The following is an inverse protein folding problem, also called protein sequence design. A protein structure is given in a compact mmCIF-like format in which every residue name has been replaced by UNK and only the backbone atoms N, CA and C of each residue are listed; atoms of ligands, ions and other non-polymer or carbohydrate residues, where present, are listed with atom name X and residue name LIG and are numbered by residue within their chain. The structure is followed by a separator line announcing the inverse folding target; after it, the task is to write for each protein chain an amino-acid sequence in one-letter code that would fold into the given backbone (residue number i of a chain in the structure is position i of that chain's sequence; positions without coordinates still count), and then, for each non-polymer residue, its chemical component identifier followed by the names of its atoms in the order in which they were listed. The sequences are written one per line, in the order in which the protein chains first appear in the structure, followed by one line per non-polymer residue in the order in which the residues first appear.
data_IF_196501695400
#
_entry.id   IF_196501695400
#
_cell.length_a   1.000
_cell.length_b   1.000
_cell.length_c   1.000
_cell.angle_alpha   90.00
_cell.angle_beta   90.00
_cell.angle_gamma   90.00
#
_symmetry.space_group_name_H-M   'P 1'
#
loop_
_entity.id
_entity.type
_entity.pdbx_description
1 polymer ?
#
# COMPACT_ATOMS: atom_id res chain seq x y z
N UNK A 1 -39.80 2.71 -44.55
CA UNK A 1 -38.60 2.25 -44.52
C UNK A 1 -39.10 1.32 -43.35
N UNK A 2 -38.73 -0.27 -43.25
CA UNK A 2 -39.73 -0.30 -41.95
C UNK A 2 -38.38 -0.76 -41.39
N UNK A 3 -37.92 -0.56 -39.83
CA UNK A 3 -37.29 -0.83 -38.58
C UNK A 3 -37.19 -1.54 -37.80
N UNK A 4 -36.47 -2.87 -37.35
CA UNK A 4 -36.37 -3.47 -35.83
C UNK A 4 -35.75 -2.15 -34.82
N UNK A 5 -36.88 -1.77 -34.47
CA UNK A 5 -36.14 -0.90 -32.82
C UNK A 5 -35.76 -2.48 -31.64
N UNK A 6 -35.97 -2.78 -31.60
CA UNK A 6 -35.06 -3.81 -30.36
C UNK A 6 -36.05 -5.10 -30.37
N UNK A 7 -35.54 -6.37 -30.09
CA UNK A 7 -35.70 -7.70 -30.16
C UNK A 7 -35.16 -8.47 -28.63
N UNK A 8 -36.26 -9.24 -28.16
CA UNK A 8 -36.10 -10.11 -27.05
C UNK A 8 -36.18 -11.64 -27.10
N UNK A 9 -36.01 -12.46 -26.27
CA UNK A 9 -36.33 -13.82 -26.44
C UNK A 9 -37.92 -14.40 -27.16
N UNK A 10 -38.72 -13.47 -27.20
CA UNK A 10 -40.33 -14.01 -27.40
C UNK A 10 -40.84 -12.89 -27.73
N UNK A 11 -40.08 -11.22 -28.37
CA UNK A 11 -41.20 -10.63 -28.69
C UNK A 11 -39.79 -9.69 -29.59
N UNK A 12 -40.60 -8.74 -30.35
CA UNK A 12 -39.74 -8.21 -31.80
C UNK A 12 -40.92 -6.86 -31.49
N UNK A 13 -40.18 -5.36 -31.68
CA UNK A 13 -40.52 -4.29 -31.95
C UNK A 13 -40.09 -3.65 -32.97
N UNK A 14 -40.91 -3.56 -34.08
CA UNK A 14 -41.03 -2.94 -35.36
C UNK A 14 -41.86 -1.63 -35.34
N UNK A 15 -40.85 -0.45 -36.03
CA UNK A 15 -41.66 0.87 -36.68
C UNK A 15 -41.23 0.80 -38.09
N UNK A 16 -42.20 1.80 -38.56
CA UNK A 16 -41.85 2.14 -40.01
C UNK A 16 -42.35 3.49 -40.48
N UNK A 17 -42.06 3.73 -41.24
CA UNK A 17 -42.15 5.28 -42.06
C UNK A 17 -43.85 5.48 -42.27
N UNK A 18 -44.73 6.13 -41.82
CA UNK A 18 -45.84 6.07 -42.42
C UNK A 18 -46.09 6.64 -44.14
N UNK A 19 -46.35 5.75 -44.91
CA UNK A 19 -46.46 6.32 -46.73
C UNK A 19 -47.33 7.35 -47.09
N UNK A 20 -47.43 8.47 -47.50
CA UNK A 20 -47.76 9.35 -48.06
C UNK A 20 -48.71 8.67 -49.19
N UNK A 21 -49.98 8.64 -48.75
CA UNK A 21 -50.98 8.11 -49.20
C UNK A 21 -52.32 9.01 -49.60
N UNK A 22 -52.02 9.35 -50.98
CA UNK A 22 -52.82 10.55 -52.03
C UNK A 22 -54.67 9.93 -51.88
N UNK A 23 -54.61 8.29 -51.49
CA UNK A 23 -56.24 8.21 -51.65
C UNK A 23 -56.82 7.83 -50.84
N UNK A 24 -56.85 8.33 -49.32
CA UNK A 24 -57.71 8.78 -48.06
C UNK A 24 -56.50 8.29 -46.61
N UNK A 25 -57.52 8.58 -45.84
CA UNK A 25 -57.24 8.56 -44.02
C UNK A 25 -56.77 7.30 -43.65
N UNK A 26 -55.28 6.85 -43.36
CA UNK A 26 -55.33 5.65 -42.88
C UNK A 26 -55.93 5.31 -41.78
N UNK A 27 -56.38 3.92 -41.62
CA UNK A 27 -56.96 3.93 -40.51
C UNK A 27 -55.95 2.79 -39.79
N UNK A 28 -55.68 1.68 -40.39
CA UNK A 28 -54.90 0.93 -39.36
C UNK A 28 -53.56 0.22 -40.08
N UNK A 29 -53.00 -0.37 -39.51
CA UNK A 29 -51.76 -1.08 -40.37
C UNK A 29 -51.93 -2.81 -40.11
N UNK A 30 -51.97 -3.61 -40.65
CA UNK A 30 -52.05 -5.21 -40.59
C UNK A 30 -50.75 -5.71 -40.62
N UNK A 31 -50.17 -6.18 -39.98
CA UNK A 31 -48.64 -7.17 -39.87
C UNK A 31 -49.01 -8.90 -39.74
N UNK A 32 -48.41 -9.39 -41.01
CA UNK A 32 -48.44 -10.69 -40.74
C UNK A 32 -47.25 -10.84 -40.88
N UNK A 33 -47.17 -12.51 -39.93
CA UNK A 33 -45.86 -12.51 -39.73
C UNK A 33 -45.89 -14.11 -39.41
N UNK A 34 -44.84 -15.02 -40.35
CA UNK A 34 -44.48 -16.36 -40.17
C UNK A 34 -43.36 -16.69 -39.87
N UNK A 35 -43.23 -18.02 -39.21
CA UNK A 35 -41.93 -18.97 -38.38
C UNK A 35 -41.05 -18.76 -39.81
N UNK A 36 -39.81 -18.46 -40.57
CA UNK A 36 -38.98 -18.78 -41.54
C UNK A 36 -38.58 -20.46 -41.23
N UNK A 37 -39.40 -21.35 -41.97
CA UNK A 37 -38.47 -22.54 -41.82
C UNK A 37 -37.52 -23.15 -42.63
N UNK A 38 -36.31 -23.27 -42.49
CA UNK A 38 -35.38 -23.84 -43.21
C UNK A 38 -35.79 -25.09 -43.39
N UNK A 39 -36.06 -25.98 -44.82
CA UNK A 39 -36.01 -27.84 -45.07
C UNK A 39 -34.55 -28.07 -45.26
N UNK A 40 -34.32 -28.46 -43.75
CA UNK A 40 -33.21 -29.28 -44.27
C UNK A 40 -32.78 -30.21 -45.51
N UNK A 41 -34.09 -31.43 -45.82
CA UNK A 41 -33.55 -31.99 -47.45
C UNK A 41 -34.87 -32.00 -48.11
N UNK A 42 -34.96 -31.29 -48.73
CA UNK A 42 -36.14 -31.66 -50.19
C UNK A 42 -35.78 -30.95 -51.28
N UNK A 43 -36.19 -31.81 -52.46
CA UNK A 43 -35.55 -31.56 -53.68
C UNK A 43 -36.15 -29.76 -54.05
N UNK A 44 -35.72 -29.25 -54.74
CA UNK A 44 -36.28 -27.95 -55.03
C UNK A 44 -37.09 -27.46 -55.63
N UNK A 45 -37.97 -28.28 -56.23
CA UNK A 45 -39.37 -28.27 -57.13
C UNK A 45 -40.57 -28.06 -55.90
N UNK A 46 -40.25 -29.04 -54.90
CA UNK A 46 -41.67 -29.26 -53.52
C UNK A 46 -40.45 -27.85 -52.53
N UNK A 47 -39.66 -27.57 -52.86
CA UNK A 47 -39.34 -26.00 -52.23
C UNK A 47 -40.37 -24.87 -52.56
N UNK A 48 -40.64 -24.55 -53.71
CA UNK A 48 -41.92 -23.31 -54.00
C UNK A 48 -43.21 -23.56 -53.09
N UNK A 49 -43.73 -25.32 -53.73
CA UNK A 49 -45.07 -25.13 -53.48
C UNK A 49 -45.07 -25.66 -51.65
N UNK A 50 -43.99 -26.44 -50.90
CA UNK A 50 -44.34 -26.29 -49.11
C UNK A 50 -44.47 -24.86 -48.85
N UNK A 51 -43.76 -23.97 -49.39
CA UNK A 51 -43.02 -22.55 -48.76
C UNK A 51 -44.41 -22.13 -48.98
N UNK A 52 -45.50 -22.19 -50.10
CA UNK A 52 -46.60 -20.84 -50.43
C UNK A 52 -47.78 -21.93 -49.64
N UNK A 53 -47.54 -22.67 -49.37
CA UNK A 53 -48.92 -23.21 -48.30
C UNK A 53 -48.61 -23.64 -46.85
N UNK A 54 -47.19 -23.44 -46.78
CA UNK A 54 -47.08 -23.07 -45.16
C UNK A 54 -47.18 -21.81 -44.98
N UNK A 55 -46.64 -20.52 -45.96
CA UNK A 55 -47.53 -18.86 -45.57
C UNK A 55 -48.67 -18.96 -45.30
N UNK A 56 -49.30 -19.68 -46.39
CA UNK A 56 -51.25 -19.40 -45.91
C UNK A 56 -51.12 -20.56 -44.72
N UNK A 57 -51.07 -21.10 -44.54
CA UNK A 57 -51.51 -22.27 -42.69
C UNK A 57 -50.82 -21.53 -41.66
N UNK A 58 -49.75 -21.31 -41.48
CA UNK A 58 -48.74 -21.13 -40.40
C UNK A 58 -49.06 -19.51 -40.03
N UNK A 59 -49.80 -18.49 -41.05
CA UNK A 59 -49.72 -17.30 -40.70
C UNK A 59 -50.39 -16.40 -39.77
N UNK A 60 -49.46 -15.50 -38.04
CA UNK A 60 -50.10 -14.79 -37.62
C UNK A 60 -50.45 -13.25 -38.16
N UNK A 61 -51.50 -12.94 -37.54
CA UNK A 61 -51.55 -11.54 -37.81
C UNK A 61 -51.96 -10.20 -36.56
N UNK A 62 -51.25 -8.94 -36.55
CA UNK A 62 -51.85 -8.04 -35.41
C UNK A 62 -52.02 -7.15 -36.02
N UNK A 63 -52.43 -5.88 -35.51
CA UNK A 63 -52.84 -4.74 -35.98
C UNK A 63 -52.36 -3.77 -35.11
N UNK A 64 -51.83 -2.72 -35.61
CA UNK A 64 -51.60 -1.14 -34.88
C UNK A 64 -52.12 -0.17 -35.81
N UNK A 65 -53.14 0.52 -34.76
CA UNK A 65 -53.15 2.24 -35.15
C UNK A 65 -52.13 3.03 -35.59
N UNK A 66 -50.71 2.52 -34.92
CA UNK A 66 -49.68 3.40 -35.08
C UNK A 66 -49.05 2.69 -36.31
N UNK A 67 -47.64 3.77 -36.70
CA UNK A 67 -46.87 3.42 -37.33
C UNK A 67 -45.29 2.62 -37.11
N UNK A 68 -46.28 1.65 -35.62
CA UNK A 68 -45.30 0.59 -35.08
C UNK A 68 -46.00 -0.81 -34.63
N UNK A 69 -45.50 -1.32 -33.77
CA UNK A 69 -45.93 -2.95 -33.23
C UNK A 69 -44.71 -3.39 -32.55
N UNK A 70 -45.38 -4.15 -31.41
CA UNK A 70 -44.57 -5.30 -30.30
C UNK A 70 -45.72 -6.41 -30.60
N UNK A 71 -44.89 -7.35 -31.22
CA UNK A 71 -45.17 -8.92 -31.08
C UNK A 71 -44.52 -9.73 -30.39
N UNK A 72 -45.54 -10.30 -29.55
CA UNK A 72 -45.01 -10.82 -28.70
C UNK A 72 -45.80 -12.26 -28.41
N UNK A 73 -45.25 -13.77 -27.67
CA UNK A 73 -45.14 -15.17 -27.74
C UNK A 73 -44.37 -15.36 -29.07
N UNK A 74 -43.34 -14.92 -29.51
CA UNK A 74 -42.73 -15.64 -30.77
C UNK A 74 -41.84 -16.57 -30.05
N UNK A 75 -41.29 -17.68 -30.85
CA UNK A 75 -40.49 -18.75 -30.11
C UNK A 75 -39.36 -17.97 -29.58
N UNK A 76 -38.18 -18.17 -29.13
CA UNK A 76 -36.97 -17.90 -29.02
C UNK A 76 -35.68 -18.32 -29.87
N UNK A 77 -34.41 -17.71 -30.41
CA UNK A 77 -33.46 -18.07 -31.66
C UNK A 77 -34.33 -18.29 -32.34
N UNK A 78 -35.43 -18.19 -33.06
CA UNK A 78 -36.22 -17.99 -34.04
C UNK A 78 -36.30 -16.37 -35.43
N UNK A 79 -35.91 -16.91 -36.76
CA UNK A 79 -36.36 -16.08 -37.60
C UNK A 79 -37.80 -15.74 -38.12
N UNK A 80 -37.88 -14.97 -38.17
CA UNK A 80 -39.54 -14.89 -38.49
C UNK A 80 -39.53 -13.92 -39.70
N UNK A 81 -40.64 -13.89 -40.81
CA UNK A 81 -40.20 -13.07 -41.68
C UNK A 81 -41.87 -12.03 -41.74
N UNK A 82 -41.91 -11.05 -41.79
CA UNK A 82 -42.77 -9.89 -41.16
C UNK A 82 -43.29 -9.06 -43.03
N UNK A 83 -44.71 -8.43 -43.05
CA UNK A 83 -45.29 -8.11 -44.12
C UNK A 83 -46.29 -7.56 -43.79
N UNK A 84 -46.16 -5.55 -44.23
CA UNK A 84 -47.10 -5.41 -43.56
C UNK A 84 -48.34 -4.85 -44.30
N UNK A 85 -49.76 -4.14 -44.87
CA UNK A 85 -50.19 -3.85 -45.28
C UNK A 85 -51.28 -2.77 -44.43
N UNK A 86 -51.44 -1.77 -45.59
CA UNK A 86 -52.54 -0.34 -45.02
C UNK A 86 -53.45 -0.67 -44.90
N UNK A 87 -54.75 -0.29 -44.32
CA UNK A 87 -55.90 -0.16 -44.24
C UNK A 87 -56.39 1.29 -44.60
N UNK A 88 -57.36 1.42 -45.61
CA UNK A 88 -57.97 2.30 -46.13
C UNK A 88 -59.28 2.21 -46.20
N UNK A 89 -60.16 3.71 -46.19
CA UNK A 89 -61.81 3.35 -46.44
C UNK A 89 -61.68 2.67 -47.64
N UNK A 90 -61.16 2.75 -48.56
CA UNK A 90 -60.99 1.84 -49.97
C UNK A 90 -61.04 0.45 -50.08
N UNK A 91 -60.51 -0.10 -48.66
CA UNK A 91 -59.78 -1.47 -48.71
C UNK A 91 -58.52 -1.59 -48.27
N UNK A 92 -57.57 -2.75 -48.57
CA UNK A 92 -56.74 -2.97 -48.16
C UNK A 92 -55.53 -2.69 -49.26
N UNK A 93 -53.94 -1.82 -48.80
CA UNK A 93 -52.97 -1.80 -50.09
C UNK A 93 -52.63 -3.37 -50.04
N UNK A 94 -51.47 -3.08 -51.30
CA UNK A 94 -50.49 -4.76 -51.24
C UNK A 94 -49.72 -4.66 -50.15
N UNK A 95 -49.25 -5.73 -49.94
CA UNK A 95 -48.12 -5.92 -48.67
C UNK A 95 -46.98 -5.26 -49.22
N UNK A 96 -46.21 -4.62 -48.47
CA UNK A 96 -44.95 -4.37 -48.57
C UNK A 96 -44.52 -5.42 -48.50
N UNK A 97 -42.52 -5.19 -48.75
CA UNK A 97 -41.65 -6.31 -48.76
C UNK A 97 -41.31 -7.17 -47.76
N UNK A 98 -40.88 -8.38 -47.81
CA UNK A 98 -40.45 -9.27 -47.04
C UNK A 98 -39.56 -8.60 -46.15
N UNK A 99 -39.70 -8.74 -44.65
CA UNK A 99 -38.30 -8.07 -43.47
C UNK A 99 -38.25 -9.57 -42.65
N UNK A 100 -37.08 -9.51 -42.68
CA UNK A 100 -36.63 -10.99 -41.61
C UNK A 100 -36.02 -10.30 -40.56
N UNK A 101 -36.11 -10.80 -39.11
CA UNK A 101 -35.98 -10.58 -37.87
C UNK A 101 -35.79 -11.63 -37.32
N UNK A 102 -34.82 -11.45 -36.94
CA UNK A 102 -34.38 -13.25 -35.77
C UNK A 102 -34.77 -12.50 -33.70
N UNK A 103 -35.19 -13.02 -33.09
CA UNK A 103 -35.57 -13.41 -31.99
C UNK A 103 -34.28 -13.50 -30.59
N UNK A 104 -34.17 -13.09 -29.82
CA UNK A 104 -32.83 -13.51 -28.70
C UNK A 104 -32.77 -14.99 -28.21
N UNK A 105 -31.44 -15.47 -28.11
CA UNK A 105 -31.00 -16.76 -27.58
C UNK A 105 -31.38 -16.60 -25.95
N UNK A 106 -32.07 -17.71 -25.38
CA UNK A 106 -32.22 -18.22 -24.12
C UNK A 106 -31.00 -18.09 -23.14
N UNK A 107 -29.60 -18.46 -23.75
CA UNK A 107 -28.59 -18.22 -23.58
C UNK A 107 -27.66 -17.23 -22.92
N UNK A 108 -28.23 -15.89 -23.79
CA UNK A 108 -27.28 -14.62 -23.40
C UNK A 108 -28.14 -13.98 -21.96
N UNK A 109 -29.23 -14.28 -21.85
CA UNK A 109 -29.58 -13.75 -20.26
C UNK A 109 -29.13 -14.16 -19.13
N UNK A 110 -29.59 -15.76 -19.44
CA UNK A 110 -28.83 -16.63 -18.08
C UNK A 110 -26.83 -16.58 -18.45
N UNK A 111 -26.19 -16.05 -19.12
CA UNK A 111 -25.13 -15.90 -19.33
C UNK A 111 -24.60 -14.56 -18.09
N UNK A 112 -25.92 -13.61 -18.34
CA UNK A 112 -25.40 -12.28 -18.01
C UNK A 112 -25.91 -12.33 -16.34
N UNK A 113 -26.73 -13.12 -15.78
CA UNK A 113 -27.12 -13.30 -14.91
C UNK A 113 -26.44 -14.03 -13.72
N UNK A 114 -25.72 -15.35 -14.66
CA UNK A 114 -25.13 -15.93 -13.75
C UNK A 114 -23.34 -15.28 -13.58
N UNK A 115 -23.34 -13.95 -14.92
CA UNK A 115 -21.99 -13.01 -14.12
C UNK A 115 -22.03 -12.60 -13.10
N UNK A 116 -22.95 -11.52 -12.76
CA UNK A 116 -23.52 -10.98 -11.84
C UNK A 116 -23.56 -11.10 -10.41
N UNK A 117 -23.89 -12.93 -10.68
CA UNK A 117 -24.30 -13.49 -9.41
C UNK A 117 -22.64 -13.88 -8.90
N UNK A 118 -21.39 -14.43 -10.18
CA UNK A 118 -20.55 -14.51 -9.10
C UNK A 118 -19.47 -13.20 -9.14
N UNK A 119 -19.69 -12.23 -9.44
CA UNK A 119 -19.07 -10.76 -8.84
C UNK A 119 -19.55 -10.64 -7.77
N UNK A 120 -21.03 -10.65 -7.31
CA UNK A 120 -21.03 -10.32 -5.88
C UNK A 120 -20.98 -11.45 -4.77
N UNK A 121 -20.78 -12.79 -5.05
CA UNK A 121 -20.45 -14.11 -4.24
C UNK A 121 -18.89 -13.69 -3.87
N UNK A 122 -17.89 -13.48 -5.08
CA UNK A 122 -16.89 -13.47 -4.98
C UNK A 122 -15.97 -11.76 -4.37
N UNK A 123 -16.76 -11.14 -4.85
CA UNK A 123 -16.64 -9.45 -3.70
C UNK A 123 -16.97 -9.93 -2.03
N UNK A 124 -18.03 -10.36 -1.74
CA UNK A 124 -18.57 -10.58 -0.70
C UNK A 124 -17.18 -11.67 0.12
N UNK A 125 -16.92 -12.55 -0.49
CA UNK A 125 -15.72 -13.80 -0.04
C UNK A 125 -14.40 -12.88 0.28
N UNK A 126 -14.07 -11.99 -1.09
CA UNK A 126 -12.90 -11.03 -0.85
C UNK A 126 -13.25 -9.74 0.78
N UNK A 127 -14.20 -8.90 0.81
CA UNK A 127 -13.81 -8.33 1.56
C UNK A 127 -14.55 -8.83 3.11
N UNK A 128 -15.23 -9.82 3.42
CA UNK A 128 -15.05 -11.11 4.55
C UNK A 128 -13.71 -11.07 5.16
N UNK A 129 -12.95 -11.88 4.05
CA UNK A 129 -11.84 -12.49 4.40
C UNK A 129 -10.76 -10.92 5.05
N UNK A 130 -10.82 -10.37 3.87
CA UNK A 130 -9.96 -8.78 4.52
C UNK A 130 -9.77 -8.17 5.66
N UNK A 131 -12.04 -8.11 6.31
CA UNK A 131 -12.19 -7.68 7.66
C UNK A 131 -11.69 -8.88 8.75
N UNK A 132 -11.43 -10.60 8.22
CA UNK A 132 -11.04 -11.21 9.09
C UNK A 132 -9.55 -10.72 9.65
N UNK A 133 -8.72 -10.55 8.60
CA UNK A 133 -7.31 -10.10 8.83
C UNK A 133 -6.72 -9.32 9.51
N UNK A 134 -7.76 -7.84 9.11
CA UNK A 134 -7.95 -6.71 9.87
C UNK A 134 -8.23 -6.70 11.75
N UNK A 135 -8.82 -7.44 11.52
CA UNK A 135 -9.42 -7.91 13.37
C UNK A 135 -8.32 -8.37 13.47
N UNK A 136 -7.92 -9.69 13.40
CA UNK A 136 -6.29 -10.52 13.76
C UNK A 136 -5.55 -9.59 14.10
N UNK A 137 -5.00 -8.98 12.72
CA UNK A 137 -4.05 -7.80 13.02
C UNK A 137 -4.48 -7.23 14.22
N UNK A 138 -5.14 -6.13 14.15
CA UNK A 138 -5.83 -5.40 15.64
C UNK A 138 -5.87 -5.91 16.70
N UNK A 139 -5.90 -7.25 16.87
CA UNK A 139 -5.78 -8.09 18.15
C UNK A 139 -4.32 -8.38 18.03
N UNK A 140 -3.59 -8.75 17.73
CA UNK A 140 -2.55 -9.10 17.92
C UNK A 140 -1.10 -7.45 18.00
N UNK A 141 -1.45 -6.53 17.20
CA UNK A 141 -0.88 -5.38 17.53
C UNK A 141 -1.45 -4.61 19.26
N UNK A 142 -3.44 -5.03 19.05
CA UNK A 142 -3.53 -4.71 20.37
C UNK A 142 -3.33 -5.32 21.69
N UNK A 143 -3.14 -6.61 21.65
CA UNK A 143 -2.46 -7.83 22.96
C UNK A 143 -1.17 -7.36 22.74
N UNK A 144 -0.31 -7.14 21.67
CA UNK A 144 1.40 -6.58 21.87
C UNK A 144 1.51 -5.02 22.64
N UNK A 145 0.45 -4.28 21.94
CA UNK A 145 0.96 -2.83 22.93
C UNK A 145 -0.22 -2.82 23.94
N UNK A 146 -0.73 -4.01 24.63
CA UNK A 146 -1.61 -3.75 25.90
C UNK A 146 -0.21 -4.96 27.21
N UNK A 147 0.18 -5.78 26.18
CA UNK A 147 1.41 -6.67 27.05
C UNK A 147 2.34 -5.57 27.20
N UNK A 148 2.97 -5.04 26.17
CA UNK A 148 4.25 -3.90 26.37
C UNK A 148 3.53 -2.90 27.48
N UNK A 149 2.43 -2.16 27.47
CA UNK A 149 1.44 -1.59 28.21
C UNK A 149 1.71 -2.05 29.51
N UNK A 150 1.41 -3.22 29.75
CA UNK A 150 1.23 -3.94 31.40
C UNK A 150 2.32 -4.16 31.81
N UNK A 151 3.27 -4.68 30.77
CA UNK A 151 4.60 -4.50 31.38
C UNK A 151 5.36 -3.04 32.05
N UNK A 152 5.15 -2.04 30.95
CA UNK A 152 5.68 -0.76 31.19
C UNK A 152 4.98 -0.50 32.45
N UNK A 153 3.68 -0.56 32.94
CA UNK A 153 2.70 -0.12 34.07
C UNK A 153 3.38 -0.55 35.45
N UNK A 154 3.30 -2.18 35.31
CA UNK A 154 4.24 -3.01 35.86
C UNK A 154 5.53 -2.67 36.55
N UNK A 155 6.65 -2.36 35.27
CA UNK A 155 8.01 -1.55 35.43
C UNK A 155 7.95 -0.29 36.02
N UNK A 156 6.57 0.99 35.72
CA UNK A 156 6.88 1.86 35.95
C UNK A 156 6.43 2.23 37.35
N UNK A 157 5.33 1.52 38.10
CA UNK A 157 4.66 1.19 39.25
C UNK A 157 6.00 0.64 40.29
N UNK A 158 6.74 -0.02 40.11
CA UNK A 158 7.68 -0.12 40.23
C UNK A 158 9.51 0.67 40.62
N UNK A 159 9.24 1.46 39.59
CA UNK A 159 10.03 2.57 39.17
C UNK A 159 9.85 3.42 40.36
N UNK A 160 8.07 3.68 40.46
CA UNK A 160 7.70 4.87 41.27
C UNK A 160 8.23 4.39 43.12
N UNK A 161 7.75 3.56 43.30
CA UNK A 161 8.05 2.52 44.43
C UNK A 161 9.07 3.24 44.89
N UNK A 162 10.21 2.72 44.05
CA UNK A 162 12.02 3.52 43.91
C UNK A 162 11.96 4.97 43.99
N UNK A 163 11.15 5.53 43.31
CA UNK A 163 11.76 7.59 43.19
C UNK A 163 11.30 7.69 44.48
N UNK A 164 9.53 7.08 44.78
CA UNK A 164 9.13 8.05 46.47
C UNK A 164 10.24 7.91 47.60
N UNK A 165 10.80 7.21 47.80
CA UNK A 165 12.05 6.72 48.56
C UNK A 165 13.64 7.89 49.02
N UNK A 166 12.80 9.03 49.31
CA UNK A 166 14.12 10.24 50.02
C UNK A 166 15.27 9.37 50.63
N UNK A 167 15.86 8.47 49.79
CA UNK A 167 17.01 7.63 50.24
C UNK A 167 18.64 8.14 49.76
N UNK A 168 18.80 9.94 50.62
CA UNK A 168 20.11 10.31 50.72
C UNK A 168 20.93 9.20 51.39
N UNK A 169 21.00 8.46 50.67
CA UNK A 169 22.26 7.13 51.40
C UNK A 169 23.55 7.36 50.42
N UNK A 170 24.63 7.80 51.32
CA UNK A 170 25.89 8.05 50.86
C UNK A 170 26.38 6.69 49.80
N UNK A 171 26.27 6.47 48.55
CA UNK A 171 26.97 5.49 48.20
C UNK A 171 26.33 4.99 46.69
N UNK A 172 25.15 5.04 46.96
CA UNK A 172 24.32 4.77 45.29
C UNK A 172 24.58 6.10 44.16
N UNK A 173 25.34 5.83 43.44
CA UNK A 173 25.31 6.95 42.33
C UNK A 173 23.92 6.26 41.07
N UNK A 174 23.25 6.99 40.89
CA UNK A 174 22.18 6.90 40.06
C UNK A 174 22.63 7.74 38.75
N UNK A 175 22.72 6.24 37.79
CA UNK A 175 23.26 6.74 36.25
C UNK A 175 22.25 8.20 35.68
N UNK A 176 23.19 8.92 35.15
CA UNK A 176 22.70 10.33 35.04
C UNK A 176 23.21 10.40 33.82
N UNK A 177 21.54 10.00 32.55
CA UNK A 177 21.70 10.41 31.49
C UNK A 177 22.47 11.80 30.74
N UNK A 178 23.12 11.60 29.89
CA UNK A 178 24.61 13.18 29.51
C UNK A 178 23.19 14.04 28.64
N UNK A 179 22.25 13.42 28.29
CA UNK A 179 21.55 14.43 27.54
C UNK A 179 21.16 14.99 28.36
N UNK A 180 20.62 14.95 29.95
CA UNK A 180 20.00 16.21 30.69
C UNK A 180 20.91 16.66 30.66
N UNK A 181 22.21 17.22 29.81
CA UNK A 181 23.32 18.15 30.20
C UNK A 181 22.85 19.15 28.68
N UNK A 182 22.81 20.32 28.59
CA UNK A 182 23.00 21.14 27.67
C UNK A 182 24.15 21.33 26.83
N UNK A 183 24.94 21.22 27.81
CA UNK A 183 26.86 21.23 27.69
C UNK A 183 27.07 19.92 27.65
N UNK A 184 27.43 18.85 26.53
CA UNK A 184 28.17 17.59 26.72
C UNK A 184 29.74 17.63 27.55
N UNK A 185 30.42 18.95 27.12
CA UNK A 185 31.51 18.91 28.33
C UNK A 185 31.26 19.45 29.87
N UNK A 186 30.39 19.71 30.14
CA UNK A 186 30.00 20.03 31.50
C UNK A 186 29.65 18.65 32.17
N UNK A 187 29.22 17.89 31.58
CA UNK A 187 28.88 16.09 32.04
C UNK A 187 30.25 15.59 32.02
N UNK A 188 30.93 15.79 30.89
CA UNK A 188 31.87 15.49 31.28
C UNK A 188 33.64 15.48 32.11
N UNK A 189 32.97 17.35 32.58
CA UNK A 189 33.90 17.43 33.24
C UNK A 189 33.69 17.17 34.93
N UNK A 190 32.09 16.55 34.85
CA UNK A 190 31.32 15.99 35.98
C UNK A 190 31.36 14.49 36.67
N UNK A 191 32.04 13.83 35.15
CA UNK A 191 31.72 11.98 35.75
C UNK A 191 33.23 11.74 34.84
N UNK A 192 33.98 12.44 34.64
CA UNK A 192 35.77 11.93 34.14
C UNK A 192 36.20 13.12 34.60
N UNK A 193 37.64 12.28 34.85
CA UNK A 193 39.08 12.80 35.43
C UNK A 193 39.60 13.70 34.29
N UNK A 194 40.01 14.81 34.58
CA UNK A 194 40.84 15.48 33.81
C UNK A 194 42.22 14.71 33.67
N UNK A 195 43.22 14.71 33.47
CA UNK A 195 44.43 14.03 33.18
C UNK A 195 46.01 15.62 32.42
N UNK A 196 46.30 15.77 33.03
CA UNK A 196 47.88 16.35 32.00
C UNK A 196 48.27 15.92 31.07
N UNK A 197 48.42 16.23 29.59
CA UNK A 197 48.63 15.73 28.90
C UNK A 197 50.04 15.09 28.66
N UNK A 198 50.88 15.72 29.72
CA UNK A 198 52.51 15.11 30.20
C UNK A 198 52.39 13.73 30.76
N UNK A 199 51.20 13.29 31.81
CA UNK A 199 51.02 11.79 32.20
C UNK A 199 51.21 11.11 30.92
N UNK A 200 50.85 11.19 29.80
CA UNK A 200 50.51 10.23 28.88
C UNK A 200 51.34 10.23 27.26
N UNK A 201 52.20 8.98 27.65
CA UNK A 201 53.33 8.97 26.06
C UNK A 201 52.23 8.03 25.26
N UNK A 202 52.18 8.38 24.10
CA UNK A 202 51.33 7.46 23.14
C UNK A 202 52.81 6.85 22.46
N UNK A 203 52.53 5.45 22.09
CA UNK A 203 53.38 4.59 21.75
C UNK A 203 52.97 4.51 19.92
N UNK A 204 51.86 3.76 19.67
CA UNK A 204 51.70 3.48 18.30
C UNK A 204 50.11 3.48 18.13
N UNK A 205 49.83 3.54 16.81
CA UNK A 205 48.75 3.70 16.33
C UNK A 205 47.89 1.83 16.17
N UNK A 206 47.15 1.72 16.96
CA UNK A 206 46.61 -0.21 17.29
C UNK A 206 45.02 0.12 16.32
N UNK A 207 44.25 1.36 15.85
CA UNK A 207 43.04 1.07 14.95
C UNK A 207 42.57 2.48 14.32
N UNK A 208 41.89 2.50 13.84
CA UNK A 208 40.83 3.69 13.34
C UNK A 208 39.28 3.36 13.54
N UNK A 209 38.85 4.41 14.50
CA UNK A 209 37.33 4.87 14.84
C UNK A 209 36.57 5.30 14.12
N UNK A 210 34.81 5.40 14.90
CA UNK A 210 34.61 6.54 13.78
C UNK A 210 34.93 8.34 13.93
N UNK A 211 35.74 8.60 15.25
CA UNK A 211 36.13 10.04 15.47
C UNK A 211 37.67 10.11 15.23
N UNK A 212 38.20 9.22 14.77
CA UNK A 212 39.57 9.49 14.63
C UNK A 212 40.40 8.27 14.69
N UNK A 213 41.60 7.95 15.10
CA UNK A 213 42.37 7.28 15.77
C UNK A 213 42.18 6.79 17.09
N UNK A 214 42.59 5.45 17.67
CA UNK A 214 42.95 4.81 18.56
C UNK A 214 44.37 4.26 18.70
N UNK A 215 44.94 4.74 19.46
CA UNK A 215 46.60 4.50 19.86
C UNK A 215 46.79 3.47 20.95
N UNK A 216 47.78 2.56 21.16
CA UNK A 216 48.39 2.43 22.30
C UNK A 216 49.44 3.11 23.00
N UNK A 217 50.05 3.55 24.58
CA UNK A 217 50.59 4.08 24.87
C UNK A 217 50.64 3.72 26.58
N UNK A 218 50.74 4.68 27.49
CA UNK A 218 51.42 4.38 29.00
C UNK A 218 50.58 5.40 29.65
N UNK A 219 50.16 5.57 30.81
CA UNK A 219 49.86 6.55 31.64
C UNK A 219 50.85 6.58 33.23
N UNK A 220 51.25 7.55 33.44
CA UNK A 220 51.52 7.81 34.64
C UNK A 220 50.74 8.04 35.34
N UNK A 221 50.15 7.35 36.24
CA UNK A 221 49.30 7.91 37.85
C UNK A 221 50.07 8.41 38.66
N UNK A 222 49.87 9.27 39.72
CA UNK A 222 50.78 9.66 41.01
C UNK A 222 50.77 8.41 42.09
N UNK A 223 52.01 8.21 42.37
CA UNK A 223 52.31 7.20 42.96
C UNK A 223 52.20 5.92 42.69
N UNK A 224 52.32 5.33 41.28
CA UNK A 224 52.15 4.18 40.92
C UNK A 224 52.94 3.99 39.80
N UNK A 225 53.02 2.67 39.39
CA UNK A 225 53.99 2.82 37.82
C UNK A 225 52.66 2.98 36.31
N UNK A 226 54.00 3.03 35.57
CA UNK A 226 52.73 3.09 34.48
C UNK A 226 51.89 2.22 33.84
N UNK A 227 50.52 2.40 33.70
CA UNK A 227 49.66 1.66 33.36
C UNK A 227 49.43 1.67 31.57
N UNK A 228 49.70 0.35 31.26
CA UNK A 228 49.14 0.57 29.93
C UNK A 228 48.00 0.75 29.09
N UNK A 229 47.57 1.64 27.74
CA UNK A 229 46.38 2.35 27.85
C UNK A 229 46.26 2.44 26.45
N UNK A 230 45.00 2.21 26.14
CA UNK A 230 44.58 2.49 24.36
C UNK A 230 44.15 4.09 24.65
N UNK A 231 44.03 5.04 23.47
CA UNK A 231 43.87 6.56 23.40
C UNK A 231 43.15 6.52 22.26
N UNK A 232 41.95 6.53 22.52
CA UNK A 232 40.86 7.32 21.52
C UNK A 232 41.09 9.08 21.24
N UNK A 233 41.16 9.10 19.97
CA UNK A 233 41.29 10.45 19.28
C UNK A 233 40.61 11.05 18.52
N UNK A 234 40.46 12.87 18.68
CA UNK A 234 39.19 12.84 17.84
C UNK A 234 40.22 14.03 16.42
N UNK A 235 40.08 13.70 15.49
CA UNK A 235 40.79 14.20 14.29
C UNK A 235 40.76 16.23 14.54
N UNK A 236 41.41 16.27 13.83
CA UNK A 236 41.19 18.03 13.22
C UNK A 236 40.61 17.65 12.03
N UNK A 237 39.86 19.06 12.43
CA UNK A 237 38.42 18.96 10.80
C UNK A 237 37.05 18.84 11.42
N UNK A 238 37.04 17.76 12.54
CA UNK A 238 36.03 17.52 13.06
C UNK A 238 34.09 18.24 12.87
N UNK A 239 33.27 17.94 12.60
CA UNK A 239 32.25 18.74 12.62
C UNK A 239 31.61 18.86 14.66
N UNK A 240 30.64 19.72 14.33
CA UNK A 240 30.40 20.12 16.32
C UNK A 240 29.79 18.59 16.66
N UNK A 241 28.45 18.10 15.77
CA UNK A 241 28.08 17.20 16.22
C UNK A 241 29.28 15.52 16.57
N UNK A 242 30.28 15.38 15.93
CA UNK A 242 31.01 14.65 16.34
C UNK A 242 32.18 14.80 17.37
N UNK A 243 32.32 15.96 17.88
CA UNK A 243 32.66 16.16 18.72
C UNK A 243 31.57 15.87 20.04
N UNK A 244 30.75 16.21 19.84
CA UNK A 244 29.23 15.91 20.86
C UNK A 244 29.36 14.59 21.25
N UNK A 245 29.28 13.67 20.22
CA UNK A 245 29.37 12.12 20.31
C UNK A 245 30.84 11.68 20.91
N UNK A 246 31.71 12.03 20.26
CA UNK A 246 32.77 11.42 21.45
C UNK A 246 33.09 12.66 22.93
N UNK A 247 32.47 13.51 23.19
CA UNK A 247 32.35 13.72 24.75
C UNK A 247 31.07 13.09 25.26
N UNK A 248 30.10 12.71 24.83
CA UNK A 248 28.82 11.85 24.89
C UNK A 248 29.42 10.37 25.85
N UNK A 249 30.01 9.67 24.80
CA UNK A 249 30.86 8.57 25.27
C UNK A 249 31.65 8.62 26.26
N UNK A 250 32.63 9.81 26.37
CA UNK A 250 33.47 9.73 27.97
C UNK A 250 32.44 9.58 29.20
N UNK A 251 31.49 10.73 28.98
CA UNK A 251 30.60 10.91 29.55
C UNK A 251 29.51 9.84 30.74
N UNK A 252 29.56 8.83 29.94
CA UNK A 252 28.60 7.88 29.99
C UNK A 252 29.90 6.38 30.96
N UNK A 253 31.01 6.66 30.25
CA UNK A 253 32.23 5.97 30.88
C UNK A 253 32.46 5.92 31.89
N UNK A 254 32.57 7.23 32.68
CA UNK A 254 33.04 8.19 33.63
C UNK A 254 32.24 7.46 34.86
N UNK A 255 30.66 7.19 34.33
CA UNK A 255 29.77 6.94 35.65
C UNK A 255 29.53 5.51 35.96
N UNK A 256 30.68 5.11 35.25
CA UNK A 256 31.12 3.55 35.60
C UNK A 256 32.09 2.89 36.03
N UNK A 257 32.52 2.43 37.35
CA UNK A 257 33.52 1.50 37.47
C UNK A 257 33.23 0.16 38.16
N UNK A 258 33.17 -0.79 37.57
CA UNK A 258 33.16 -1.51 37.59
C UNK A 258 34.07 -3.10 36.82
N UNK A 259 34.51 -4.22 37.96
CA UNK A 259 35.20 -5.27 36.99
C UNK A 259 34.87 -5.66 35.64
N UNK A 260 33.50 -5.88 35.29
CA UNK A 260 32.83 -6.09 34.21
C UNK A 260 33.15 -4.82 33.05
N UNK A 261 33.01 -3.39 33.09
CA UNK A 261 32.87 -2.83 32.53
C UNK A 261 34.31 -1.92 32.22
N UNK A 262 34.64 -1.69 30.42
CA UNK A 262 35.36 -0.65 30.18
C UNK A 262 35.67 0.34 30.93
N UNK A 263 36.53 0.58 32.26
CA UNK A 263 37.13 1.87 32.98
C UNK A 263 37.81 3.09 32.19
N UNK A 264 36.71 4.09 32.13
CA UNK A 264 37.54 5.05 32.19
C UNK A 264 38.97 5.51 32.73
N UNK A 265 40.03 5.87 32.34
CA UNK A 265 40.96 6.45 33.66
C UNK A 265 40.67 7.95 33.69
N UNK A 266 40.67 8.71 32.31
CA UNK A 266 40.41 9.88 32.46
C UNK A 266 40.22 10.69 30.70
N UNK A 267 39.77 11.81 30.83
CA UNK A 267 39.92 12.87 29.27
C UNK A 267 41.32 13.73 29.40
N UNK A 268 41.00 14.39 28.50
CA UNK A 268 41.73 15.47 28.68
C UNK A 268 41.68 16.68 27.35
N UNK A 269 40.53 17.57 28.11
CA UNK A 269 39.73 18.67 27.76
C UNK A 269 40.71 19.87 27.46
N UNK A 270 41.94 20.33 28.13
CA UNK A 270 42.56 21.39 28.22
C UNK A 270 43.49 21.05 27.01
N UNK A 271 43.64 22.42 26.38
CA UNK A 271 44.75 22.57 25.14
C UNK A 271 45.84 22.93 26.09
N UNK A 272 47.17 22.39 25.60
CA UNK A 272 48.34 22.77 26.16
C UNK A 272 49.19 24.27 25.73
N UNK A 273 49.17 24.81 26.42
CA UNK A 273 49.26 26.35 26.09
C UNK A 273 50.39 26.51 24.88
N UNK A 274 50.59 26.64 23.72
CA UNK A 274 52.31 27.27 23.21
C UNK A 274 53.03 27.41 24.20
N UNK A 275 54.16 26.02 23.63
CA UNK A 275 55.26 26.78 23.92
C UNK A 275 56.13 26.47 22.66
N UNK A 276 56.19 27.75 21.78
CA UNK A 276 56.79 27.64 20.38
C UNK A 276 58.80 27.15 20.40
N UNK A 277 58.76 26.00 20.13
CA UNK A 277 59.92 25.07 19.16
C UNK A 277 59.40 24.75 18.38
N UNK A 278 60.15 24.86 17.05
CA UNK A 278 60.39 24.65 15.77
C UNK A 278 60.95 23.21 15.52
N UNK A 279 60.03 21.99 15.92
CA UNK A 279 60.06 21.09 15.38
C UNK A 279 59.59 20.14 14.21
N UNK A 280 60.45 19.70 13.10
CA UNK A 280 59.59 18.91 12.00
C UNK A 280 58.47 18.46 11.60
N UNK A 281 57.80 18.74 10.08
CA UNK A 281 56.30 18.29 10.01
C UNK A 281 56.57 16.80 9.83
N UNK A 282 56.30 16.47 11.35
CA UNK A 282 55.86 14.69 10.96
C UNK A 282 54.74 14.27 12.32
N UNK A 283 54.74 14.91 13.04
CA UNK A 283 53.81 15.10 14.21
C UNK A 283 52.68 15.51 14.32
N UNK A 284 51.34 15.38 13.35
CA UNK A 284 50.00 16.19 13.76
C UNK A 284 49.86 17.13 14.78
N UNK A 285 49.51 18.18 14.51
CA UNK A 285 49.27 19.18 15.91
C UNK A 285 48.00 18.61 17.07
N UNK A 286 48.73 18.08 17.85
CA UNK A 286 48.16 17.17 18.81
C UNK A 286 47.05 18.54 19.67
N UNK A 287 47.02 19.66 18.87
CA UNK A 287 46.37 20.62 20.42
C UNK A 287 45.11 20.42 20.14
N UNK A 288 44.20 19.61 19.80
CA UNK A 288 42.88 19.00 20.09
C UNK A 288 42.22 17.91 20.54
N UNK A 289 43.60 17.45 22.01
CA UNK A 289 43.59 16.00 21.92
C UNK A 289 42.70 15.09 22.99
N UNK A 290 41.14 15.15 23.33
CA UNK A 290 40.52 14.46 24.07
C UNK A 290 40.89 13.06 24.14
N UNK A 291 41.99 12.40 25.17
CA UNK A 291 42.30 11.46 25.18
C UNK A 291 42.06 10.26 25.90
N UNK A 292 41.23 9.11 25.72
CA UNK A 292 40.63 8.10 26.57
C UNK A 292 42.12 7.47 26.65
N UNK A 293 41.34 6.47 27.84
CA UNK A 293 42.87 5.69 29.22
C UNK A 293 41.85 4.02 28.96
N UNK A 294 42.30 2.64 28.70
CA UNK A 294 41.74 1.92 28.41
C UNK A 294 42.24 0.98 29.32
N UNK A 295 41.95 -0.48 29.48
CA UNK A 295 41.87 -1.86 29.67
C UNK A 295 42.60 -2.34 31.24
N UNK A 296 42.02 -3.10 31.96
CA UNK A 296 42.54 -4.38 32.11
C UNK A 296 41.32 -5.53 32.05
#
# INVERSE_FOLDING_TARGET
MVRKDWASQNSIALSWQEPDFPHGAILDYEIKYYEKVYPRIAPAFWHYLRVEEHEQLSYSSTRSKAPSVIITGLKPATKYIFHIRVRTAAGYSGYSQKFEFETGDETSDMAAEQGQILVIATAAVGGFTLLVILTLFFLITGRCQWYIKAKMKSEEKRRAHLQNGHLRSPGIKTYIDPDTYEDPSLAVHEFAKEIDPSRIRIERVIGAGEFGEVCSGRLKTPGKREIPVAIKTLKGGYVDRQRRDFLREASIMGQFDHPNIIRLEGVVTKTAKRYHLPLKPSVTDFSKMLKYLIYH
#
